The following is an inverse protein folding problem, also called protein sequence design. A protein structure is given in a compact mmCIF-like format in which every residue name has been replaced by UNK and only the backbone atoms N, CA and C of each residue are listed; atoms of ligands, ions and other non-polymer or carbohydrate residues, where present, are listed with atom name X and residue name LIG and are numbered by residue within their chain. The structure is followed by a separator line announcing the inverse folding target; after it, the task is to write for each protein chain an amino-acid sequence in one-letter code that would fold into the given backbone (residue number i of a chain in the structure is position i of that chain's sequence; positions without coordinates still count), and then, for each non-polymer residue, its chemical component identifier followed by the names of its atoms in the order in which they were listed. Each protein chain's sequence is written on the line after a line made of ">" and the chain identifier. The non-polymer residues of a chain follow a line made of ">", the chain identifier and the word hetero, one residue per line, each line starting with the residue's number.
data_IF_472090965983
#
_entry.id   IF_472090965983
#
_cell.length_a   1.000
_cell.length_b   1.000
_cell.length_c   1.000
_cell.angle_alpha   90.00
_cell.angle_beta   90.00
_cell.angle_gamma   90.00
#
_symmetry.space_group_name_H-M   'P 1'
#
loop_
_entity.id
_entity.type
_entity.pdbx_description
1 polymer ?
#
# COMPACT_ATOMS: atom_id res chain seq x y z
N UNK A 1 -2.90 -27.43 -6.02
CA UNK A 1 -3.47 -25.62 -5.61
C UNK A 1 -4.62 -25.61 -5.83
N UNK A 2 -5.77 -25.33 -4.89
CA UNK A 2 -7.03 -25.40 -5.52
C UNK A 2 -7.14 -24.22 -6.31
N UNK A 3 -8.18 -23.89 -7.02
CA UNK A 3 -8.60 -22.81 -7.99
C UNK A 3 -8.89 -21.59 -7.26
N UNK A 4 -8.47 -20.72 -7.71
CA UNK A 4 -8.58 -19.33 -7.09
C UNK A 4 -9.94 -18.79 -6.81
N UNK A 5 -10.08 -19.76 -6.09
CA UNK A 5 -11.82 -19.54 -5.86
C UNK A 5 -12.50 -19.18 -3.99
N UNK A 6 -11.69 -18.66 -3.32
CA UNK A 6 -11.69 -17.76 -2.39
C UNK A 6 -11.98 -16.62 -2.45
N UNK A 7 -12.41 -15.69 -3.66
CA UNK A 7 -13.43 -14.44 -3.57
C UNK A 7 -14.62 -14.87 -3.53
N UNK A 8 -15.13 -16.00 -3.82
CA UNK A 8 -16.53 -16.62 -4.03
C UNK A 8 -17.06 -16.53 -2.56
N UNK A 9 -16.05 -16.60 -1.85
CA UNK A 9 -16.95 -16.49 -0.14
C UNK A 9 -16.78 -15.09 0.38
N UNK A 10 -18.30 -14.50 0.49
CA UNK A 10 -18.14 -13.11 1.03
C UNK A 10 -16.83 -12.53 2.33
N UNK A 11 -16.50 -13.59 3.28
CA UNK A 11 -15.60 -13.41 4.15
C UNK A 11 -14.43 -12.74 3.53
N UNK A 12 -13.51 -13.59 2.56
CA UNK A 12 -13.03 -12.63 1.33
C UNK A 12 -12.28 -11.55 1.70
N UNK A 13 -13.36 -10.88 1.62
CA UNK A 13 -13.10 -9.21 1.37
C UNK A 13 -13.03 -8.43 3.05
N UNK A 14 -13.60 -8.91 3.60
CA UNK A 14 -13.50 -9.26 5.13
C UNK A 14 -12.52 -9.19 5.75
N UNK A 15 -11.41 -10.62 5.43
CA UNK A 15 -10.17 -11.00 6.03
C UNK A 15 -9.27 -10.21 5.72
N UNK A 16 -9.32 -9.83 3.83
CA UNK A 16 -8.68 -8.94 3.61
C UNK A 16 -8.25 -7.32 3.78
N UNK A 17 -9.68 -6.96 4.19
CA UNK A 17 -9.57 -5.60 4.76
C UNK A 17 -9.23 -5.34 6.10
N UNK A 18 -8.93 -6.64 7.13
CA UNK A 18 -7.92 -6.95 8.30
C UNK A 18 -6.55 -6.91 7.85
N UNK A 19 -6.56 -7.64 6.97
CA UNK A 19 -5.04 -7.48 6.60
C UNK A 19 -4.29 -6.18 6.13
N UNK A 20 -5.33 -5.65 5.35
CA UNK A 20 -4.71 -4.23 4.89
C UNK A 20 -4.49 -3.35 6.33
N UNK A 21 -5.57 -3.45 7.48
CA UNK A 21 -5.28 -2.74 8.30
C UNK A 21 -4.10 -2.55 9.26
N UNK A 22 -3.87 -3.94 9.30
CA UNK A 22 -2.91 -4.76 9.55
C UNK A 22 -1.37 -3.76 9.22
N UNK A 23 -1.35 -4.17 7.73
CA UNK A 23 -0.20 -3.32 6.83
C UNK A 23 -0.37 -1.89 7.16
N UNK A 24 -1.34 -1.12 7.20
CA UNK A 24 -1.41 0.28 7.15
C UNK A 24 -1.10 0.64 8.66
N UNK A 25 -1.29 0.11 9.66
CA UNK A 25 -0.73 0.01 11.37
C UNK A 25 1.04 -0.31 11.37
N UNK A 26 1.53 -1.63 10.58
CA UNK A 26 3.25 -1.42 10.47
C UNK A 26 3.30 -0.67 9.79
N UNK A 27 3.17 -0.08 9.05
CA UNK A 27 3.95 1.18 8.38
C UNK A 27 4.40 2.77 9.00
N UNK A 28 3.81 3.23 9.59
CA UNK A 28 3.60 4.09 10.79
C UNK A 28 4.87 3.88 11.86
N UNK A 29 4.40 2.63 12.32
CA UNK A 29 4.59 2.60 13.75
C UNK A 29 6.14 1.73 13.65
N UNK A 30 6.95 1.54 13.03
CA UNK A 30 8.26 0.66 12.88
C UNK A 30 8.76 0.38 11.61
N UNK A 31 7.51 0.12 10.80
CA UNK A 31 7.65 0.00 9.63
C UNK A 31 8.29 1.05 8.36
N UNK A 32 8.66 2.17 8.88
CA UNK A 32 9.32 3.19 8.43
C UNK A 32 10.38 2.87 6.92
N UNK A 33 10.55 1.52 6.75
CA UNK A 33 10.92 1.16 5.25
C UNK A 33 10.65 1.63 4.42
N UNK A 34 10.90 1.57 3.03
CA UNK A 34 9.75 2.12 1.93
C UNK A 34 9.71 0.70 1.39
N UNK A 35 8.60 0.53 0.59
CA UNK A 35 8.35 -1.11 0.10
C UNK A 35 9.59 -1.26 -0.99
N UNK A 36 9.84 -2.34 -1.06
CA UNK A 36 10.92 -3.30 -1.45
C UNK A 36 10.37 -4.31 -2.24
N UNK A 37 10.52 -4.91 -3.52
CA UNK A 37 12.39 -4.03 -4.37
C UNK A 37 11.60 -2.97 -5.19
N UNK A 38 12.57 -2.23 -4.93
CA UNK A 38 12.57 -0.34 -5.85
C UNK A 38 13.12 -1.13 -7.49
N UNK A 39 13.92 -1.99 -7.58
CA UNK A 39 14.38 -1.81 -8.72
C UNK A 39 15.22 -3.63 -8.83
N UNK A 40 15.64 -4.06 -10.09
CA UNK A 40 15.87 -5.80 -10.16
C UNK A 40 15.32 -6.58 -9.68
N UNK A 41 13.98 -6.93 -9.58
CA UNK A 41 13.25 -8.15 -10.11
C UNK A 41 12.23 -7.99 -11.22
N UNK A 42 11.76 -9.49 -11.11
CA UNK A 42 10.61 -9.69 -12.16
C UNK A 42 9.47 -8.51 -11.96
N UNK A 43 9.27 -8.09 -13.65
CA UNK A 43 8.36 -6.72 -13.85
C UNK A 43 6.99 -7.19 -13.12
N UNK A 44 6.32 -6.28 -12.94
CA UNK A 44 4.88 -6.33 -11.61
C UNK A 44 5.08 -6.58 -10.35
N UNK A 45 6.31 -6.61 -10.22
CA UNK A 45 6.92 -6.75 -8.14
C UNK A 45 7.67 -5.20 -7.88
N UNK A 46 8.07 -4.63 -8.48
CA UNK A 46 9.11 -3.15 -8.43
C UNK A 46 7.55 -2.27 -7.89
N UNK A 47 8.10 -1.51 -6.85
CA UNK A 47 7.76 -0.02 -6.57
C UNK A 47 6.69 0.80 -7.32
N UNK A 48 6.95 0.78 -8.70
CA UNK A 48 6.83 1.43 -9.73
C UNK A 48 6.34 0.38 -10.77
N UNK A 49 5.76 -0.63 -10.93
CA UNK A 49 5.63 -1.17 -12.07
C UNK A 49 4.20 -1.34 -12.13
N UNK A 50 3.74 -1.63 -13.01
CA UNK A 50 1.75 -1.48 -12.65
C UNK A 50 1.88 -3.19 -12.63
N UNK A 51 0.67 -2.86 -11.73
CA UNK A 51 0.08 -4.60 -10.88
C UNK A 51 -0.70 -4.72 -11.97
N UNK A 52 -0.43 -5.42 -12.79
CA UNK A 52 -1.83 -7.01 -13.30
C UNK A 52 -2.70 -6.96 -13.32
N UNK A 53 -3.89 -7.15 -13.67
CA UNK A 53 -4.03 -6.32 -14.39
C UNK A 53 -4.73 -5.05 -15.08
N UNK A 54 -4.49 -4.41 -13.92
CA UNK A 54 -4.53 -3.04 -14.06
C UNK A 54 -3.15 -2.13 -14.48
N UNK A 55 -3.34 -1.10 -15.54
CA UNK A 55 -2.16 -0.34 -16.02
C UNK A 55 -1.46 0.90 -15.44
N UNK A 56 -2.42 1.06 -14.04
CA UNK A 56 -1.57 2.26 -13.31
C UNK A 56 -0.74 1.81 -12.33
N UNK A 57 0.08 3.21 -11.90
CA UNK A 57 1.35 2.76 -10.83
C UNK A 57 0.58 2.87 -9.35
N UNK A 58 0.47 1.55 -8.95
CA UNK A 58 -0.13 1.03 -7.69
C UNK A 58 1.28 1.72 -6.64
N UNK A 59 1.35 2.96 -6.58
CA UNK A 59 2.19 3.12 -5.43
C UNK A 59 1.66 2.42 -4.46
N UNK A 60 2.07 1.59 -3.56
CA UNK A 60 1.66 1.56 -2.13
C UNK A 60 1.62 2.83 -1.56
N UNK A 61 0.20 2.74 -0.73
CA UNK A 61 0.21 4.47 0.18
C UNK A 61 1.24 4.92 0.93
N UNK A 62 1.90 3.58 1.64
CA UNK A 62 3.11 3.12 2.31
C UNK A 62 4.51 4.44 1.54
N UNK A 63 4.30 4.20 0.11
CA UNK A 63 5.32 4.84 -0.74
C UNK A 63 5.12 6.32 -1.07
N UNK A 64 3.76 6.50 -1.23
CA UNK A 64 2.96 7.89 -1.40
C UNK A 64 3.34 8.47 -0.06
N UNK A 65 3.49 8.11 1.34
CA UNK A 65 3.13 8.85 2.35
C UNK A 65 4.44 9.32 2.66
N UNK A 66 5.78 8.39 2.08
CA UNK A 66 6.88 9.15 2.61
C UNK A 66 7.97 9.92 1.31
N UNK A 67 6.92 9.89 0.00
CA UNK A 67 7.68 10.65 -0.92
C UNK A 67 6.75 12.24 -0.72
N UNK A 68 5.95 12.56 -0.41
CA UNK A 68 4.98 14.04 0.07
C UNK A 68 4.26 14.16 -1.06
N UNK A 69 4.07 13.13 -1.88
CA UNK A 69 3.31 13.42 -3.46
C UNK A 69 1.57 13.20 -3.50
N UNK A 70 1.05 13.18 -2.06
CA UNK A 70 -0.37 13.08 -2.28
C UNK A 70 -0.86 14.49 -1.68
N UNK A 71 -1.39 15.43 -2.05
CA UNK A 71 -1.88 16.91 -1.77
C UNK A 71 -3.16 16.30 -0.84
N UNK A 72 -3.46 15.33 -0.50
CA UNK A 72 -4.76 14.84 0.20
C UNK A 72 -4.15 14.91 1.85
N UNK A 73 -2.38 14.52 1.90
CA UNK A 73 -1.44 14.07 3.00
C UNK A 73 -1.49 15.33 3.81
N UNK A 74 -1.84 16.53 3.15
CA UNK A 74 -2.20 18.02 4.07
C UNK A 74 -2.92 17.51 5.38
N UNK A 75 -2.39 16.85 6.03
CA UNK A 75 -3.10 17.19 7.58
C UNK A 75 -2.93 18.12 8.15
N UNK A 76 -4.08 19.38 7.90
CA UNK A 76 -3.36 21.02 8.44
C UNK A 76 -2.98 20.44 9.63
N UNK A 77 -2.00 20.79 10.04
CA UNK A 77 -0.85 20.84 11.08
C UNK A 77 -1.15 22.81 11.58
N UNK A 78 -2.48 22.37 12.38
CA UNK A 78 -2.28 24.03 12.98
C UNK A 78 -1.00 23.90 13.84
N UNK A 79 -0.61 25.57 13.24
CA UNK A 79 0.67 25.77 13.80
C UNK A 79 0.67 25.37 15.32
N UNK A 80 1.35 24.57 15.99
CA UNK A 80 1.79 25.03 17.46
C UNK A 80 1.98 26.79 17.57
N UNK A 81 1.30 27.36 18.22
CA UNK A 81 1.39 28.58 18.46
C UNK A 81 2.15 29.14 19.98
N UNK A 82 2.95 29.53 20.08
CA UNK A 82 3.64 29.74 21.04
C UNK A 82 4.37 29.08 22.01
#
# INVERSE_FOLDING_TARGET
>A
MGPGTSPNDPVFFLHHANVDRIWSKWAPSGGNEPYVPMQGCSYGHTANDPMYPWDGRTLPEAVTVLQGDDPRDTVYVEPATG
#
